data_IF_133093829986
#
_entry.id   IF_133093829986
#
_cell.length_a   1.000
_cell.length_b   1.000
_cell.length_c   1.000
_cell.angle_alpha   90.00
_cell.angle_beta   90.00
_cell.angle_gamma   90.00
#
_symmetry.space_group_name_H-M   'P 1'
#
loop_
_entity.id
_entity.type
_entity.pdbx_description
1 polymer ?
#
# COMPACT_ATOMS: atom_id res chain seq x y z
N UNK A 1 -7.54 6.94 15.75
CA UNK A 1 -6.91 5.90 15.32
C UNK A 1 -7.00 6.86 13.57
N UNK A 2 -5.51 7.24 12.95
CA UNK A 2 -5.33 7.85 11.80
C UNK A 2 -6.05 7.05 10.46
N UNK A 3 -6.16 7.61 9.36
CA UNK A 3 -7.09 6.73 8.16
C UNK A 3 -6.24 5.94 7.77
N UNK A 4 -4.70 5.90 7.38
CA UNK A 4 -4.11 4.68 7.69
C UNK A 4 -3.92 3.31 8.12
N UNK A 5 -4.08 3.78 9.56
CA UNK A 5 -4.47 2.45 10.43
C UNK A 5 -5.87 1.90 10.18
N UNK A 6 -6.50 2.50 9.68
CA UNK A 6 -7.79 1.84 9.81
C UNK A 6 -7.90 1.31 7.85
N UNK A 7 -7.36 1.91 7.18
CA UNK A 7 -6.75 1.32 5.40
C UNK A 7 -5.79 0.11 6.03
N UNK A 8 -4.91 0.37 6.41
CA UNK A 8 -3.74 -0.97 7.08
C UNK A 8 -4.90 -2.42 7.46
N UNK A 9 -5.81 -2.06 8.59
CA UNK A 9 -6.59 -3.49 9.33
C UNK A 9 -7.63 -3.74 8.10
N UNK A 10 -8.16 -3.13 7.21
CA UNK A 10 -9.05 -3.65 6.06
C UNK A 10 -8.70 -4.16 5.35
N UNK A 11 -7.51 -3.88 4.83
CA UNK A 11 -6.73 -4.16 3.18
C UNK A 11 -6.20 -5.61 3.85
N UNK A 12 -5.42 -5.61 4.71
CA UNK A 12 -4.87 -6.97 5.45
C UNK A 12 -6.20 -7.99 5.73
N UNK A 13 -7.42 -7.66 6.50
CA UNK A 13 -7.81 -8.41 6.25
C UNK A 13 -8.47 -9.04 4.50
N UNK A 14 -9.06 -8.09 4.15
CA UNK A 14 -8.90 -8.54 2.59
C UNK A 14 -8.19 -9.74 1.92
N UNK A 15 -6.43 -9.22 2.01
CA UNK A 15 -6.02 -10.21 1.29
C UNK A 15 -5.71 -11.51 2.05
N UNK A 16 -6.11 -11.85 3.29
CA UNK A 16 -6.46 -13.14 3.40
C UNK A 16 -7.99 -14.02 2.49
N UNK A 17 -8.44 -13.55 2.28
CA UNK A 17 -9.48 -14.00 1.30
C UNK A 17 -9.24 -14.39 -0.44
N UNK A 18 -9.10 -14.94 -0.65
CA UNK A 18 -8.32 -15.41 -2.21
C UNK A 18 -9.30 -14.40 -3.51
N UNK A 19 -8.94 -12.96 -3.66
CA UNK A 19 -9.55 -12.31 -4.36
C UNK A 19 -9.00 -12.68 -6.06
N UNK A 20 -9.87 -13.47 -6.62
CA UNK A 20 -9.73 -13.54 -8.12
C UNK A 20 -9.83 -12.67 -8.97
N UNK A 21 -9.59 -11.21 -8.61
CA UNK A 21 -10.29 -10.14 -9.39
C UNK A 21 -9.27 -9.44 -9.44
N UNK A 22 -8.83 -8.76 -10.94
CA UNK A 22 -8.01 -7.83 -11.09
C UNK A 22 -8.02 -6.45 -10.68
N UNK A 23 -6.59 -5.88 -10.30
CA UNK A 23 -6.57 -5.36 -9.18
C UNK A 23 -6.78 -3.52 -9.99
N UNK A 24 -7.41 -2.83 -8.93
CA UNK A 24 -7.97 -3.46 -7.37
C UNK A 24 -9.27 -3.08 -6.73
N UNK A 25 -9.69 -4.33 -6.92
CA UNK A 25 -11.42 -4.39 -5.91
C UNK A 25 -10.85 -4.20 -4.37
N UNK A 26 -9.92 -4.33 -4.48
CA UNK A 26 -9.52 -4.18 -2.80
C UNK A 26 -9.39 -2.54 -2.31
N UNK A 27 -9.26 -1.90 -3.50
CA UNK A 27 -9.23 -0.19 -2.62
C UNK A 27 -10.66 0.27 -2.75
N UNK A 28 -11.23 -0.68 -3.12
CA UNK A 28 -13.18 -0.34 -3.15
C UNK A 28 -13.49 -0.25 -1.77
N UNK A 29 -13.30 -0.66 -0.98
CA UNK A 29 -13.80 -1.25 0.27
C UNK A 29 -13.05 -0.48 1.33
N UNK A 30 -12.20 0.84 0.53
CA UNK A 30 -11.66 1.89 1.62
C UNK A 30 -12.73 3.12 1.24
N UNK A 31 -12.92 3.25 -0.23
CA UNK A 31 -14.00 4.36 -1.05
C UNK A 31 -15.18 4.08 -0.20
N UNK A 32 -15.79 3.09 0.21
CA UNK A 32 -16.90 2.54 0.27
C UNK A 32 -17.10 2.76 2.23
N UNK A 33 -15.91 3.12 2.62
CA UNK A 33 -15.95 3.47 3.74
C UNK A 33 -15.35 5.07 4.01
N UNK A 34 -15.47 5.92 2.76
CA UNK A 34 -15.83 7.08 2.83
C UNK A 34 -13.98 7.75 3.16
N UNK A 35 -13.07 6.22 3.19
CA UNK A 35 -11.72 7.08 3.07
C UNK A 35 -11.25 7.50 1.73
N UNK A 36 -10.85 9.13 1.52
CA UNK A 36 -9.98 9.46 0.30
C UNK A 36 -8.31 9.52 0.88
N UNK A 37 -7.88 9.04 -0.27
CA UNK A 37 -6.76 8.75 -0.29
C UNK A 37 -6.04 8.97 -1.95
N UNK A 38 -4.62 9.47 -1.63
CA UNK A 38 -3.82 9.67 -3.11
C UNK A 38 -3.21 7.71 -3.46
N UNK A 39 -3.54 7.36 -4.61
CA UNK A 39 -2.49 6.05 -4.75
C UNK A 39 -1.67 6.21 -5.66
N UNK A 40 -0.22 5.78 -5.00
CA UNK A 40 0.69 6.38 -5.42
C UNK A 40 1.81 4.48 -5.29
N UNK A 41 2.60 4.74 -6.66
CA UNK A 41 3.43 3.40 -6.46
C UNK A 41 4.98 4.28 -6.73
N UNK A 42 6.04 2.64 -6.74
CA UNK A 42 6.96 3.46 -6.85
C UNK A 42 8.28 2.17 -6.38
N UNK A 43 9.57 2.95 -6.13
CA UNK A 43 10.32 1.67 -6.13
C UNK A 43 11.33 2.55 -4.86
N UNK A 44 11.88 1.77 -4.20
CA UNK A 44 12.99 2.17 -3.06
C UNK A 44 14.80 1.42 -3.88
N UNK A 45 15.13 2.01 -4.25
CA UNK A 45 16.28 2.13 -4.86
C UNK A 45 17.57 3.40 -4.29
N UNK A 46 18.98 2.54 -5.05
CA UNK A 46 19.83 3.94 -4.90
C UNK A 46 19.48 5.01 -5.72
N UNK A 47 19.59 6.31 -5.23
CA UNK A 47 19.23 7.03 -6.18
C UNK A 47 20.11 7.58 -7.90
N UNK A 48 19.37 7.68 -8.96
CA UNK A 48 20.23 7.64 -10.02
C UNK A 48 21.12 6.84 -10.06
N UNK A 49 21.18 5.58 -9.64
CA UNK A 49 21.01 4.18 -9.95
C UNK A 49 20.22 3.24 -10.44
N UNK A 50 20.13 2.86 -11.94
CA UNK A 50 19.47 2.32 -12.37
C UNK A 50 18.95 0.62 -11.76
N UNK A 51 18.24 0.05 -10.71
CA UNK A 51 18.13 -1.11 -10.08
C UNK A 51 16.94 -1.82 -10.30
N UNK A 52 17.50 -3.10 -10.92
CA UNK A 52 16.36 -3.76 -11.55
C UNK A 52 16.11 -4.51 -10.48
N UNK A 53 16.18 -4.44 -8.86
CA UNK A 53 16.31 -5.75 -7.92
C UNK A 53 16.08 -4.55 -7.09
N UNK A 54 14.96 -3.65 -7.33
CA UNK A 54 14.26 -2.29 -6.68
C UNK A 54 13.79 -2.71 -6.09
N UNK A 55 13.48 -2.92 -4.89
CA UNK A 55 11.71 -2.79 -4.09
C UNK A 55 10.41 -2.04 -4.19
N UNK A 56 9.43 -2.65 -4.82
CA UNK A 56 7.86 -1.72 -5.67
C UNK A 56 7.67 -1.59 -4.35
N UNK A 57 7.03 -0.20 -4.25
CA UNK A 57 6.55 0.59 -3.03
C UNK A 57 5.30 0.73 -3.69
N UNK A 58 4.38 0.51 -2.70
CA UNK A 58 2.38 1.16 -3.09
C UNK A 58 2.24 1.50 -1.54
N UNK A 59 1.36 3.18 -1.92
CA UNK A 59 1.22 4.13 -1.04
C UNK A 59 -0.02 4.58 -1.28
N UNK A 60 -1.03 4.23 0.02
CA UNK A 60 -2.11 5.39 -0.02
C UNK A 60 -1.48 6.80 0.98
N UNK A 61 -1.78 7.60 0.24
CA UNK A 61 -2.00 8.94 1.16
C UNK A 61 -2.99 9.57 1.59
N UNK A 62 -3.44 9.71 2.67
CA UNK A 62 -4.74 10.07 3.13
C UNK A 62 -4.59 11.92 3.60
N UNK A 63 -5.47 12.30 3.64
CA UNK A 63 -6.12 13.80 3.98
C UNK A 63 -5.22 14.05 5.23
N UNK A 64 -4.77 13.77 6.32
CA UNK A 64 -4.69 13.54 7.82
C UNK A 64 -2.68 13.36 7.59
N UNK A 65 -2.13 13.43 5.97
CA UNK A 65 -0.79 13.47 5.98
C UNK A 65 -0.38 11.55 6.21
N UNK A 66 -1.08 11.09 7.08
CA UNK A 66 -1.05 9.40 7.48
C UNK A 66 -0.57 8.70 5.99
N UNK A 67 0.20 7.49 6.27
CA UNK A 67 0.11 6.59 4.69
C UNK A 67 0.07 5.32 5.29
N UNK A 68 -0.57 4.26 4.11
CA UNK A 68 -0.59 3.24 4.23
C UNK A 68 0.04 2.68 2.78
N UNK A 69 1.56 1.60 3.42
CA UNK A 69 2.20 1.54 2.55
C UNK A 69 2.94 -0.28 2.64
N UNK A 70 2.64 -0.65 1.53
CA UNK A 70 3.55 -2.04 1.30
C UNK A 70 4.23 -1.95 0.29
N UNK A 71 5.29 -2.83 0.53
CA UNK A 71 6.56 -3.22 -0.56
C UNK A 71 6.84 -5.07 -0.77
N UNK A 72 7.38 -4.67 -2.04
CA UNK A 72 7.46 -6.22 -2.84
C UNK A 72 8.88 -6.03 -3.15
N UNK A 73 9.16 -7.05 -3.04
CA UNK A 73 10.61 -7.27 -4.00
C UNK A 73 10.44 -7.37 -5.39
N UNK A 74 11.46 -7.12 -6.52
CA UNK A 74 11.48 -6.72 -7.99
C UNK A 74 10.43 -8.54 -8.32
N UNK A 75 10.74 -9.14 -7.93
CA UNK A 75 11.69 -10.82 -8.70
C UNK A 75 10.71 -11.88 -7.62
N UNK A 76 10.42 -11.26 -6.72
CA UNK A 76 9.43 -12.15 -5.50
C UNK A 76 7.87 -12.77 -6.00
N UNK A 77 7.95 -14.16 -6.26
CA UNK A 77 6.83 -14.79 -6.02
C UNK A 77 5.86 -14.49 -5.08
N UNK A 78 6.59 -14.28 -4.08
CA UNK A 78 6.28 -14.00 -2.50
C UNK A 78 5.64 -12.91 -2.40
N UNK A 79 4.96 -11.87 -3.51
CA UNK A 79 3.87 -11.01 -3.50
C UNK A 79 4.22 -9.34 -2.96
N UNK A 80 3.36 -8.54 -2.41
CA UNK A 80 3.59 -7.76 -1.75
C UNK A 80 3.31 -7.78 -0.06
N UNK A 81 4.56 -7.89 0.89
CA UNK A 81 4.06 -7.38 2.61
C UNK A 81 2.57 -6.91 2.80
N UNK A 82 2.29 -6.86 3.68
CA UNK A 82 1.19 -6.35 4.69
C UNK A 82 1.36 -5.06 4.66
N UNK A 83 0.46 -4.37 4.30
CA UNK A 83 -0.13 -2.97 4.79
C UNK A 83 0.18 -2.37 6.15
N UNK A 84 1.02 -1.77 6.11
CA UNK A 84 1.82 -0.65 7.35
C UNK A 84 1.37 0.76 7.33
N UNK A 85 0.87 1.15 8.37
CA UNK A 85 0.21 2.75 8.61
C UNK A 85 1.88 3.27 8.96
N UNK A 86 2.00 4.68 8.50
CA UNK A 86 2.83 5.49 8.81
C UNK A 86 2.17 6.62 8.94
N UNK A 87 2.45 7.21 10.32
CA UNK A 87 2.42 8.71 10.82
C UNK A 87 2.78 9.45 10.02
N UNK A 88 2.25 10.76 9.65
CA UNK A 88 3.23 12.05 9.54
C UNK A 88 3.91 12.55 10.34
N UNK A 89 5.35 12.74 9.32
CA UNK A 89 6.08 13.23 10.10
C UNK A 89 6.44 14.70 11.15
N UNK A 90 6.34 14.95 12.09
CA UNK A 90 6.14 16.23 12.06
C UNK A 90 7.52 16.91 12.47
#
# INVERSE_FOLDING_TARGET
MCDAEVAAVLLNRCTLQPLDEPEPSYLGILREGNLTFKHEHGFVGLRDIPDSDACRTESLIFADGSRALRVSAAESEGGWTRWAALQPLH
#
